data_IF_415329995417
#
_entry.id   IF_415329995417
#
_cell.length_a   1.000
_cell.length_b   1.000
_cell.length_c   1.000
_cell.angle_alpha   90.00
_cell.angle_beta   90.00
_cell.angle_gamma   90.00
#
_symmetry.space_group_name_H-M   'P 1'
#
loop_
_entity.id
_entity.type
_entity.pdbx_description
1 polymer ?
#
# COMPACT_ATOMS: atom_id res chain seq x y z
N UNK A 1 -11.10 -7.29 -15.19
CA UNK A 1 -11.56 -6.83 -13.70
C UNK A 1 -10.50 -7.18 -12.61
N UNK A 2 -10.47 -6.86 -11.39
CA UNK A 2 -8.98 -6.92 -10.64
C UNK A 2 -9.14 -8.30 -9.76
N UNK A 3 -10.38 -8.28 -9.79
CA UNK A 3 -10.62 -9.88 -8.65
C UNK A 3 -11.03 -11.31 -9.01
N UNK A 4 -10.51 -11.64 -10.32
CA UNK A 4 -10.49 -12.86 -11.04
C UNK A 4 -9.83 -13.60 -9.81
N UNK A 5 -10.25 -15.09 -9.95
CA UNK A 5 -9.33 -16.12 -8.78
C UNK A 5 -9.55 -15.75 -7.09
N UNK A 6 -10.22 -14.75 -7.10
CA UNK A 6 -10.41 -14.69 -5.23
C UNK A 6 -11.85 -15.31 -5.01
N UNK A 7 -11.70 -15.48 -3.69
CA UNK A 7 -12.86 -15.88 -2.94
C UNK A 7 -13.75 -14.77 -2.35
N UNK A 8 -14.70 -14.76 -2.00
CA UNK A 8 -15.24 -13.54 -1.35
C UNK A 8 -16.03 -13.97 -0.24
N UNK A 9 -15.87 -13.16 1.29
CA UNK A 9 -17.04 -13.09 2.22
C UNK A 9 -17.11 -12.00 2.69
N UNK A 10 -18.69 -11.68 2.93
CA UNK A 10 -18.43 -10.45 3.64
C UNK A 10 -18.47 -10.39 5.10
N UNK A 11 -17.69 -9.48 6.26
CA UNK A 11 -17.55 -9.23 6.89
C UNK A 11 -17.65 -7.63 7.53
N UNK A 12 -18.30 -7.37 8.64
CA UNK A 12 -18.85 -5.91 8.82
C UNK A 12 -17.66 -5.60 9.75
N UNK A 13 -16.74 -4.92 9.82
CA UNK A 13 -15.27 -4.93 11.03
C UNK A 13 -15.36 -3.81 11.55
N UNK A 14 -16.86 -3.17 11.96
CA UNK A 14 -17.30 -2.13 12.99
C UNK A 14 -18.45 -2.90 14.00
N UNK A 15 -18.82 -4.13 13.36
CA UNK A 15 -19.59 -5.08 14.43
C UNK A 15 -18.06 -6.04 14.98
N UNK A 16 -18.28 -6.95 16.33
CA UNK A 16 -17.44 -7.47 17.05
C UNK A 16 -17.41 -9.14 15.85
N UNK A 17 -18.69 -9.54 15.81
CA UNK A 17 -19.14 -10.47 14.99
C UNK A 17 -17.85 -10.31 13.54
N UNK A 18 -17.84 -8.98 12.81
CA UNK A 18 -16.95 -8.88 11.94
C UNK A 18 -15.61 -9.01 11.89
N UNK A 19 -14.93 -8.15 13.06
CA UNK A 19 -13.72 -8.80 13.63
C UNK A 19 -13.19 -9.68 13.67
N UNK A 20 -14.19 -10.53 14.41
CA UNK A 20 -13.57 -11.86 14.93
C UNK A 20 -13.66 -12.92 13.74
N UNK A 21 -14.34 -12.91 12.49
CA UNK A 21 -13.83 -13.40 11.12
C UNK A 21 -13.07 -13.04 10.51
N UNK A 22 -12.60 -11.66 10.56
CA UNK A 22 -11.44 -11.54 10.48
C UNK A 22 -9.91 -11.84 10.61
N UNK A 23 -10.25 -11.69 12.36
CA UNK A 23 -9.01 -13.06 13.12
C UNK A 23 -9.13 -14.30 12.71
N UNK A 24 -10.10 -14.64 12.92
CA UNK A 24 -9.73 -16.19 11.85
C UNK A 24 -9.80 -16.78 10.89
N UNK A 25 -9.77 -15.81 10.07
CA UNK A 25 -9.24 -15.87 8.79
C UNK A 25 -7.28 -15.63 8.71
N UNK A 26 -7.30 -14.53 9.60
CA UNK A 26 -5.32 -13.63 9.93
C UNK A 26 -4.95 -15.32 10.50
N UNK A 27 -5.61 -15.93 11.43
CA UNK A 27 -4.65 -17.33 11.88
C UNK A 27 -4.54 -17.93 10.92
N UNK A 28 -5.46 -18.12 10.03
CA UNK A 28 -4.81 -19.36 9.00
C UNK A 28 -3.98 -18.61 7.48
N UNK A 29 -3.62 -17.27 7.69
CA UNK A 29 -3.46 -17.03 6.75
C UNK A 29 -1.89 -16.28 6.45
N UNK A 30 -0.99 -16.42 5.61
CA UNK A 30 -0.06 -16.04 5.40
C UNK A 30 0.40 -14.49 5.15
N UNK A 31 -0.76 -13.97 4.63
CA UNK A 31 -0.72 -12.46 4.65
C UNK A 31 -2.24 -11.61 4.22
N UNK A 32 -1.62 -11.17 5.15
CA UNK A 32 -3.34 -10.02 4.97
C UNK A 32 -2.93 -8.36 4.18
N UNK A 33 -3.52 -8.20 3.29
CA UNK A 33 -3.54 -6.75 2.81
C UNK A 33 -4.00 -5.44 2.66
N UNK A 34 -4.02 -4.33 3.40
CA UNK A 34 -5.88 -3.57 3.19
C UNK A 34 -4.61 -2.33 2.61
N UNK A 35 -5.94 -1.62 2.34
CA UNK A 35 -5.95 -0.20 1.99
C UNK A 35 -6.20 0.97 2.27
N UNK A 36 -6.91 0.74 3.86
CA UNK A 36 -7.39 1.29 4.55
C UNK A 36 -6.32 3.16 4.81
N UNK A 37 -7.00 3.84 5.07
CA UNK A 37 -6.14 5.43 5.76
C UNK A 37 -5.93 5.03 7.45
N UNK A 38 -4.58 5.37 6.96
CA UNK A 38 -3.47 4.76 8.22
C UNK A 38 -4.94 5.17 9.53
N UNK A 39 -4.54 4.12 10.67
CA UNK A 39 -5.37 4.55 11.85
C UNK A 39 -6.75 3.61 11.97
N UNK A 40 -7.42 3.41 10.87
CA UNK A 40 -8.65 2.82 10.29
C UNK A 40 -8.66 1.35 11.11
N UNK A 41 -7.52 0.31 10.75
CA UNK A 41 -7.33 -0.74 11.19
C UNK A 41 -7.26 -0.90 12.50
N UNK A 42 -6.43 0.21 13.08
CA UNK A 42 -6.19 0.37 14.81
C UNK A 42 -7.04 0.08 15.53
N UNK A 43 -8.55 1.27 14.81
CA UNK A 43 -9.53 1.64 15.59
C UNK A 43 -10.15 0.76 15.73
N UNK A 44 -10.51 -0.53 15.21
CA UNK A 44 -11.01 -2.04 14.71
C UNK A 44 -10.09 -3.14 15.12
N UNK A 45 -9.16 -2.87 16.29
CA UNK A 45 -8.15 -4.33 16.69
C UNK A 45 -7.56 -4.64 15.80
N UNK A 46 -7.31 -4.44 13.88
CA UNK A 46 -6.86 -5.12 13.21
C UNK A 46 -5.57 -4.72 12.44
N UNK A 47 -5.02 -4.28 13.17
CA UNK A 47 -3.85 -3.12 12.87
C UNK A 47 -2.55 -4.36 12.87
N UNK A 48 -1.25 -4.22 12.65
CA UNK A 48 -0.27 -5.18 12.96
C UNK A 48 0.24 -5.40 14.11
N UNK A 49 0.30 -4.55 15.06
CA UNK A 49 0.43 -4.81 16.31
C UNK A 49 -0.52 -5.71 17.52
N UNK A 50 -1.68 -5.62 16.66
CA UNK A 50 -2.50 -6.47 17.06
C UNK A 50 -2.44 -7.79 16.68
N UNK A 51 -1.85 -7.90 15.25
CA UNK A 51 -2.94 -9.36 14.55
C UNK A 51 -1.29 -10.02 14.82
N UNK A 52 -0.32 -9.39 14.78
CA UNK A 52 1.02 -10.25 15.13
C UNK A 52 1.43 -11.05 16.25
N UNK A 53 0.75 -10.07 17.49
CA UNK A 53 0.46 -11.28 18.44
C UNK A 53 -0.67 -12.56 18.92
N UNK A 54 -1.56 -12.06 17.54
CA UNK A 54 -2.18 -13.50 17.29
C UNK A 54 -1.27 -14.20 16.37
N UNK A 55 -0.82 -13.74 15.58
CA UNK A 55 -0.13 -14.73 14.40
C UNK A 55 1.35 -13.82 14.22
N UNK A 56 2.25 -14.52 15.24
CA UNK A 56 3.74 -13.46 14.98
C UNK A 56 4.30 -14.07 13.46
N UNK A 57 3.93 -15.37 12.59
CA UNK A 57 4.15 -15.30 11.44
C UNK A 57 3.84 -14.43 10.38
N UNK A 58 2.43 -13.33 11.03
CA UNK A 58 1.79 -12.66 9.59
C UNK A 58 2.46 -11.45 9.03
N UNK A 59 2.32 -11.87 7.74
CA UNK A 59 2.90 -10.52 6.55
C UNK A 59 1.83 -9.26 7.03
N UNK A 60 1.96 -8.50 7.33
CA UNK A 60 0.91 -7.69 7.12
C UNK A 60 1.22 -6.27 6.23
N UNK A 61 0.49 -6.50 4.85
CA UNK A 61 0.61 -5.49 4.00
C UNK A 61 -0.34 -4.47 4.05
N UNK A 62 0.38 -2.70 4.33
CA UNK A 62 -0.77 -1.51 4.41
C UNK A 62 -0.77 -0.86 3.31
N UNK A 63 -1.33 -0.37 2.07
CA UNK A 63 -1.47 0.68 1.28
C UNK A 63 -1.64 1.64 1.32
N UNK A 64 -0.77 2.58 1.52
CA UNK A 64 -2.10 4.06 1.92
C UNK A 64 -1.68 4.88 0.91
N UNK A 65 -1.87 6.40 0.02
CA UNK A 65 -1.12 7.48 -0.38
C UNK A 65 -0.09 8.01 0.15
N UNK A 66 0.09 8.31 1.42
CA UNK A 66 1.58 8.82 1.47
C UNK A 66 2.24 7.82 2.32
N UNK A 67 2.06 6.60 3.14
CA UNK A 67 2.64 5.93 4.01
C UNK A 67 1.58 6.21 4.60
N UNK A 68 2.39 4.94 6.33
CA UNK A 68 1.02 5.32 7.38
C UNK A 68 2.11 6.56 8.62
N UNK A 69 2.53 7.11 7.84
CA UNK A 69 3.40 8.23 8.61
C UNK A 69 3.88 9.40 8.22
N UNK A 70 4.44 10.44 8.93
CA UNK A 70 4.82 11.78 8.50
C UNK A 70 3.76 12.40 8.01
N UNK A 71 3.96 13.99 7.73
CA UNK A 71 2.91 14.97 7.88
C UNK A 71 1.82 15.04 6.80
N UNK A 72 2.18 13.88 5.93
CA UNK A 72 0.83 14.04 4.82
C UNK A 72 0.04 12.59 5.11
N UNK A 73 0.69 11.96 6.14
CA UNK A 73 -0.24 10.63 6.20
C UNK A 73 -1.61 10.44 6.12
N UNK A 74 -2.16 11.41 6.72
CA UNK A 74 -3.62 11.31 6.79
C UNK A 74 -4.56 11.98 5.60
N UNK A 75 -3.65 12.55 4.44
CA UNK A 75 -4.19 13.41 3.45
C UNK A 75 -5.01 12.24 2.63
N UNK A 76 -6.39 12.57 2.00
CA UNK A 76 -6.56 11.68 0.94
C UNK A 76 -5.95 11.69 -0.10
N UNK A 77 -5.55 10.96 -1.24
CA UNK A 77 -4.97 10.70 -2.24
C UNK A 77 -5.53 9.32 -2.98
N UNK A 78 -5.80 9.62 -4.41
CA UNK A 78 -6.12 9.08 -5.35
C UNK A 78 -5.07 9.32 -6.46
N UNK A 79 -5.22 8.19 -7.30
CA UNK A 79 -4.54 8.06 -8.66
C UNK A 79 -3.86 9.24 -9.57
N UNK A 80 -4.87 10.30 -9.57
CA UNK A 80 -4.67 11.57 -10.02
C UNK A 80 -3.63 12.38 -9.31
N UNK A 81 -3.84 12.24 -7.75
CA UNK A 81 -3.41 13.37 -6.86
C UNK A 81 -1.98 12.59 -6.96
N UNK A 82 -1.53 11.42 -6.98
CA UNK A 82 -0.36 10.30 -6.91
C UNK A 82 0.53 10.74 -8.27
N UNK A 83 -0.02 10.62 -8.95
CA UNK A 83 0.34 11.10 -10.71
C UNK A 83 1.09 12.71 -10.07
N UNK A 84 0.01 13.63 -9.93
CA UNK A 84 0.64 15.12 -9.52
C UNK A 84 1.46 15.21 -8.82
N UNK A 85 1.91 14.69 -7.53
CA UNK A 85 2.23 15.29 -6.50
C UNK A 85 3.48 14.57 -6.75
N UNK A 86 3.57 13.26 -6.80
CA UNK A 86 4.61 12.29 -7.51
C UNK A 86 5.74 13.04 -8.62
N UNK A 87 5.29 13.57 -9.88
CA UNK A 87 5.73 14.20 -10.71
C UNK A 87 6.02 13.62 -11.80
N UNK A 88 4.80 13.01 -11.94
CA UNK A 88 4.81 11.76 -13.39
C UNK A 88 3.91 12.63 -14.11
N UNK A 89 3.00 13.64 -13.82
CA UNK A 89 2.36 14.52 -14.88
C UNK A 89 3.33 15.05 -15.44
N UNK A 90 3.91 15.86 -14.87
CA UNK A 90 5.02 16.66 -15.35
C UNK A 90 6.04 16.50 -16.40
N UNK A 91 6.68 14.83 -16.59
CA UNK A 91 7.66 14.07 -17.69
C UNK A 91 6.95 13.85 -18.34
N UNK A 92 5.01 13.54 -18.31
CA UNK A 92 4.08 12.69 -19.22
C UNK A 92 2.84 13.56 -20.31
N UNK A 93 3.03 15.03 -19.48
CA UNK A 93 1.66 15.79 -20.23
C UNK A 93 2.46 16.75 -21.01
N UNK A 94 1.38 17.18 -22.38
CA UNK A 94 1.95 18.28 -22.96
C UNK A 94 1.35 19.55 -21.97
N UNK A 95 2.20 20.59 -21.75
CA UNK A 95 1.62 21.29 -20.45
C UNK A 95 0.82 22.57 -21.47
N UNK A 96 0.86 22.66 -23.02
CA UNK A 96 -0.34 23.11 -23.83
C UNK A 96 -1.45 22.20 -23.62
N UNK A 97 -1.71 20.72 -23.82
CA UNK A 97 -2.45 20.30 -23.80
C UNK A 97 -2.89 19.19 -23.09
N UNK A 98 -3.13 19.22 -21.81
CA UNK A 98 -2.81 18.48 -20.72
C UNK A 98 -3.71 17.56 -20.70
N UNK A 99 -3.55 16.00 -20.57
CA UNK A 99 -4.04 15.00 -20.27
C UNK A 99 -4.02 14.27 -19.84
N UNK A 100 -4.99 13.48 -18.79
CA UNK A 100 -5.08 12.74 -17.47
C UNK A 100 -4.79 11.12 -18.20
N UNK A 101 -3.47 10.83 -18.06
CA UNK A 101 -2.70 9.41 -18.12
C UNK A 101 -3.71 8.54 -17.71
N UNK A 102 -3.66 7.16 -18.39
CA UNK A 102 -4.44 6.37 -18.05
C UNK A 102 -4.99 5.99 -16.51
N UNK A 103 -6.18 4.88 -16.05
CA UNK A 103 -6.97 5.27 -15.30
C UNK A 103 -6.20 5.31 -13.79
N UNK A 104 -5.06 4.32 -13.77
CA UNK A 104 -4.87 3.96 -12.31
C UNK A 104 -3.05 3.73 -12.68
N UNK A 105 -2.39 4.35 -13.02
CA UNK A 105 -0.98 4.43 -12.98
C UNK A 105 -0.19 3.94 -11.96
N UNK A 106 -0.63 5.24 -10.54
CA UNK A 106 0.16 5.26 -9.18
C UNK A 106 -0.25 4.00 -8.82
N UNK A 107 -1.81 3.67 -9.08
CA UNK A 107 -1.97 2.98 -8.22
C UNK A 107 -1.57 1.15 -8.74
N UNK A 108 -1.52 1.39 -10.11
CA UNK A 108 -0.64 -0.36 -10.32
C UNK A 108 0.55 0.16 -9.86
N UNK A 109 1.89 1.11 -9.85
CA UNK A 109 2.97 1.21 -9.06
C UNK A 109 2.89 0.77 -7.26
N UNK A 110 2.19 1.55 -7.13
CA UNK A 110 1.94 1.13 -5.72
C UNK A 110 1.30 -0.45 -5.12
N UNK A 111 0.50 -1.08 -6.42
CA UNK A 111 0.69 -2.16 -6.20
C UNK A 111 1.63 -3.27 -6.67
N UNK A 112 2.45 -3.11 -7.72
CA UNK A 112 3.62 -3.79 -7.56
C UNK A 112 4.33 -4.09 -7.20
N UNK A 113 4.88 -2.87 -6.04
CA UNK A 113 5.57 -2.16 -4.53
C UNK A 113 5.25 -3.20 -3.81
N UNK A 114 4.11 -3.24 -3.31
CA UNK A 114 3.28 -4.24 -2.24
C UNK A 114 3.56 -5.56 -2.56
N UNK A 115 3.59 -5.62 -4.03
CA UNK A 115 3.75 -7.21 -4.16
C UNK A 115 5.02 -7.83 -4.27
N UNK A 116 6.34 -6.67 -4.63
CA UNK A 116 7.54 -6.99 -4.26
C UNK A 116 7.84 -6.99 -2.08
N UNK A 117 7.13 -6.11 -1.80
CA UNK A 117 7.59 -6.14 -0.44
C UNK A 117 6.97 -6.77 0.23
N UNK A 118 5.84 -8.15 -0.12
CA UNK A 118 4.94 -8.95 0.26
C UNK A 118 6.47 -9.92 0.34
N UNK A 119 6.87 -10.32 -1.51
CA UNK A 119 7.23 -11.12 -1.31
C UNK A 119 8.95 -11.55 -0.63
N UNK A 120 9.35 -10.48 -0.76
CA UNK A 120 10.73 -10.24 0.08
C UNK A 120 10.67 -10.45 1.38
N UNK A 121 9.55 -10.24 2.08
CA UNK A 121 8.64 -10.61 3.81
C UNK A 121 8.11 -11.91 3.40
N UNK A 122 7.66 -12.56 2.90
CA UNK A 122 7.84 -14.23 2.40
C UNK A 122 9.36 -14.85 2.68
N UNK A 123 10.21 -14.38 1.86
CA UNK A 123 11.58 -14.97 1.57
C UNK A 123 12.10 -14.41 2.92
N UNK A 124 12.01 -13.35 3.85
CA UNK A 124 12.54 -12.96 5.16
C UNK A 124 11.86 -14.17 6.39
N UNK A 125 10.86 -14.35 6.88
CA UNK A 125 9.57 -15.18 7.13
C UNK A 125 10.61 -16.37 6.93
N UNK A 126 10.69 -17.03 5.74
CA UNK A 126 11.16 -18.43 5.68
C UNK A 126 13.13 -19.14 6.53
N UNK A 127 13.02 -17.77 6.56
CA UNK A 127 14.61 -17.80 7.43
C UNK A 127 14.49 -17.58 8.89
N UNK A 128 13.47 -16.83 9.41
CA UNK A 128 13.07 -15.94 10.55
C UNK A 128 12.16 -17.05 11.58
N UNK A 129 11.23 -16.88 10.54
CA UNK A 129 10.09 -17.61 11.30
C UNK A 129 9.17 -16.70 11.67
N UNK A 130 9.41 -15.36 11.89
CA UNK A 130 8.98 -14.38 12.20
C UNK A 130 8.10 -12.70 10.63
N UNK A 131 7.31 -12.65 10.99
CA UNK A 131 6.27 -12.20 10.09
C UNK A 131 7.15 -10.56 10.02
N UNK A 132 6.36 -9.33 8.95
CA UNK A 132 6.87 -8.21 9.03
C UNK A 132 5.53 -7.48 8.89
N UNK A 133 6.08 -6.12 8.98
CA UNK A 133 4.81 -5.19 8.76
C UNK A 133 5.25 -4.51 7.12
N UNK A 134 4.62 -4.31 6.20
CA UNK A 134 5.11 -4.05 4.72
C UNK A 134 4.38 -2.95 4.77
N UNK A 135 4.95 -1.16 4.74
CA UNK A 135 4.38 0.26 4.64
C UNK A 135 4.54 0.18 3.13
N UNK A 136 3.15 0.47 2.34
CA UNK A 136 3.56 0.97 1.35
C UNK A 136 2.54 2.30 0.36
N UNK A 137 3.92 3.22 0.69
CA UNK A 137 2.91 4.65 -0.39
C UNK A 137 3.33 4.26 -1.48
N UNK A 138 1.92 4.85 -2.21
CA UNK A 138 1.64 5.27 -3.88
C UNK A 138 2.81 6.64 -4.39
N UNK A 139 2.74 7.39 -3.01
CA UNK A 139 3.32 8.79 -3.27
C UNK A 139 5.10 8.20 -3.51
N UNK A 140 5.80 7.30 -2.56
CA UNK A 140 7.30 6.70 -2.78
C UNK A 140 7.23 6.20 -3.89
N UNK A 141 6.34 5.48 -3.99
CA UNK A 141 6.66 4.12 -5.17
C UNK A 141 6.22 5.04 -6.40
N UNK A 142 5.88 6.22 -6.72
CA UNK A 142 5.43 6.65 -7.86
C UNK A 142 7.11 7.43 -7.76
N UNK A 143 7.31 8.14 -6.91
CA UNK A 143 8.96 8.98 -6.83
C UNK A 143 10.03 7.97 -7.31
N UNK A 144 9.75 6.79 -6.30
CA UNK A 144 11.00 5.36 -6.59
C UNK A 144 10.91 5.08 -8.49
N UNK A 145 10.14 5.22 -9.27
CA UNK A 145 9.58 4.98 -10.68
C UNK A 145 10.21 5.80 -11.24
N UNK A 146 10.07 7.34 -10.53
CA UNK A 146 11.09 8.51 -11.46
C UNK A 146 12.65 8.54 -11.09
N UNK A 147 13.15 7.48 -10.69
CA UNK A 147 14.66 7.57 -9.75
C UNK A 147 15.47 8.38 -11.18
N UNK A 148 15.69 8.38 -12.54
CA UNK A 148 16.04 9.24 -13.03
C UNK A 148 16.15 10.43 -12.98
N UNK A 149 15.25 11.04 -13.49
CA UNK A 149 14.38 12.60 -13.25
C UNK A 149 14.60 12.95 -11.58
N UNK A 150 14.31 12.60 -10.78
CA UNK A 150 14.66 12.12 -9.56
C UNK A 150 16.10 12.66 -9.34
N UNK A 151 16.88 11.84 -9.69
CA UNK A 151 18.55 11.91 -9.71
C UNK A 151 18.71 13.06 -10.57
N UNK A 152 18.38 13.50 -11.38
CA UNK A 152 18.60 14.78 -12.69
C UNK A 152 18.18 15.81 -11.82
N UNK A 153 16.83 16.20 -11.03
CA UNK A 153 17.13 17.08 -10.63
C UNK A 153 17.77 17.70 -9.62
N UNK A 154 18.04 16.38 -8.42
CA UNK A 154 19.01 16.89 -6.96
C UNK A 154 20.73 16.93 -7.71
N UNK A 155 21.03 16.60 -9.15
CA UNK A 155 22.50 16.61 -9.56
C UNK A 155 22.88 18.03 -9.88
N UNK A 156 21.43 18.32 -10.82
CA UNK A 156 21.61 19.46 -12.30
C UNK A 156 20.80 20.46 -11.53
N UNK A 157 19.81 20.30 -10.43
CA UNK A 157 19.43 22.28 -10.36
C UNK A 157 17.74 21.96 -11.44
N UNK A 158 17.70 21.08 -12.47
CA UNK A 158 16.55 21.72 -14.04
C UNK A 158 16.13 19.93 -13.31
#
# INVERSE_FOLDING_TARGET
GYNRNKRSIEADIRSEAGQEIVRGLVERSDVLVENFRPGVMKHFCLDYPTLSRLRPEIIYCSLSGFGQDGPAANRPVYDTVGQALGGLLSQLIDVEHPRIIGPAFTDGLAGLTAAYGILAALHARDRSGIGQYVDVSMFASTIAFLSSEVTRYYCTGD
#
